data_IF_997182362295
#
_entry.id   IF_997182362295
#
_cell.length_a   1.000
_cell.length_b   1.000
_cell.length_c   1.000
_cell.angle_alpha   90.00
_cell.angle_beta   90.00
_cell.angle_gamma   90.00
#
_symmetry.space_group_name_H-M   'P 1'
#
loop_
_entity.id
_entity.type
_entity.pdbx_description
1 polymer ?
#
# COMPACT_ATOMS: atom_id res chain seq x y z
N UNK A 1 30.51 -5.16 9.50
CA UNK A 1 28.72 -5.24 9.68
C UNK A 1 27.64 -5.57 8.92
N UNK A 2 26.90 -6.70 9.06
CA UNK A 2 25.94 -7.60 8.00
C UNK A 2 24.73 -6.72 7.47
N UNK A 3 24.44 -5.28 7.73
CA UNK A 3 23.75 -4.49 7.23
C UNK A 3 24.13 -3.74 5.94
N UNK A 4 25.53 -3.10 6.31
CA UNK A 4 26.77 -2.73 5.21
C UNK A 4 26.81 -3.46 3.85
N UNK A 5 26.64 -4.76 4.13
CA UNK A 5 26.91 -5.69 3.16
C UNK A 5 25.72 -5.97 2.22
N UNK A 6 24.42 -6.03 3.28
CA UNK A 6 22.94 -6.21 1.91
C UNK A 6 22.83 -4.67 1.43
N UNK A 7 23.09 -3.42 2.26
CA UNK A 7 22.80 -2.15 1.24
C UNK A 7 23.59 -2.39 0.13
N UNK A 8 25.08 -2.30 -0.25
CA UNK A 8 25.45 -2.58 -1.00
C UNK A 8 25.36 -3.47 -2.02
N UNK A 9 24.67 -5.10 -1.60
CA UNK A 9 24.03 -5.73 -2.48
C UNK A 9 22.76 -5.20 -3.45
N UNK A 10 22.03 -5.04 -2.51
CA UNK A 10 20.48 -4.24 -3.19
C UNK A 10 20.83 -3.04 -3.82
N UNK A 11 21.44 -2.48 -3.40
CA UNK A 11 21.86 -0.93 -3.93
C UNK A 11 22.59 -1.40 -5.53
N UNK A 12 23.53 -2.19 -5.84
CA UNK A 12 23.67 -2.50 -7.29
C UNK A 12 22.59 -3.33 -8.04
N UNK A 13 21.45 -3.37 -7.49
CA UNK A 13 20.62 -3.95 -8.65
C UNK A 13 19.19 -2.95 -8.20
N UNK A 14 19.18 -2.22 -7.11
CA UNK A 14 17.91 -1.03 -7.57
C UNK A 14 18.90 0.00 -8.24
N UNK A 15 17.67 0.97 -9.13
CA UNK A 15 18.16 1.63 -9.89
C UNK A 15 18.24 3.04 -9.27
N UNK A 16 19.46 3.68 -9.66
CA UNK A 16 20.77 4.64 -9.06
C UNK A 16 19.97 5.66 -8.70
N UNK A 17 18.71 6.15 -9.38
CA UNK A 17 18.18 6.75 -9.16
C UNK A 17 16.96 6.93 -7.33
N UNK A 18 16.94 6.04 -7.22
CA UNK A 18 16.31 5.48 -5.80
C UNK A 18 16.89 5.52 -4.56
N UNK A 19 16.97 6.72 -3.42
CA UNK A 19 16.96 6.36 -2.62
C UNK A 19 16.76 5.95 -1.13
N UNK A 20 17.36 4.58 -1.35
CA UNK A 20 17.28 3.76 -0.31
C UNK A 20 17.18 3.96 1.57
N UNK A 21 17.56 5.46 1.52
CA UNK A 21 16.98 5.87 2.91
C UNK A 21 16.01 6.35 3.02
N UNK A 22 15.74 7.02 2.13
CA UNK A 22 14.13 7.77 2.17
C UNK A 22 13.01 6.24 1.70
N UNK A 23 13.58 5.41 1.17
CA UNK A 23 12.55 4.13 1.43
C UNK A 23 12.33 3.38 3.08
N UNK A 24 13.09 3.76 3.44
CA UNK A 24 13.44 3.13 4.77
C UNK A 24 12.55 4.00 5.69
N UNK A 25 12.80 5.33 5.33
CA UNK A 25 12.21 6.26 6.47
C UNK A 25 10.64 5.98 5.88
N UNK A 26 10.11 6.01 4.72
CA UNK A 26 8.90 6.04 4.08
C UNK A 26 8.03 4.43 4.89
N UNK A 27 8.86 3.71 4.50
CA UNK A 27 8.37 2.35 5.33
C UNK A 27 8.30 2.36 7.03
N UNK A 28 9.13 3.02 7.94
CA UNK A 28 9.29 3.11 8.93
C UNK A 28 7.29 3.76 8.99
N UNK A 29 7.79 4.94 8.74
CA UNK A 29 6.42 6.08 8.83
C UNK A 29 5.17 5.59 8.64
N UNK A 30 5.20 4.45 7.61
CA UNK A 30 3.32 4.12 7.14
C UNK A 30 3.41 2.44 8.19
N UNK A 31 4.20 1.96 8.41
CA UNK A 31 4.26 0.99 8.92
C UNK A 31 3.80 1.33 10.73
N UNK A 32 4.45 2.08 11.32
CA UNK A 32 3.57 3.23 12.27
C UNK A 32 2.53 3.30 12.29
N UNK A 33 2.14 3.93 11.19
CA UNK A 33 0.37 4.44 11.29
C UNK A 33 0.10 3.03 11.23
N UNK A 34 0.36 2.37 10.18
CA UNK A 34 -0.64 1.19 9.90
C UNK A 34 -0.71 0.29 11.00
N UNK A 35 0.07 -0.13 11.70
CA UNK A 35 0.16 -1.09 12.99
C UNK A 35 -0.94 0.07 14.41
N UNK A 36 -0.91 0.95 13.73
CA UNK A 36 -1.97 1.87 14.85
C UNK A 36 -3.23 2.03 14.49
N UNK A 37 -3.38 2.39 13.22
CA UNK A 37 -4.55 2.25 12.89
C UNK A 37 -5.46 0.37 12.51
N UNK A 38 -4.36 -0.47 12.24
CA UNK A 38 -4.85 -1.73 12.47
C UNK A 38 -5.88 -1.97 14.10
N UNK A 39 -4.97 -1.80 14.94
CA UNK A 39 -4.91 -2.04 15.85
C UNK A 39 -6.57 -1.59 16.56
N UNK A 40 -6.85 -0.06 16.15
CA UNK A 40 -7.93 1.06 16.63
C UNK A 40 -8.87 0.70 15.28
N UNK A 41 -9.24 -0.15 13.87
CA UNK A 41 -10.02 0.25 12.86
C UNK A 41 -10.00 -1.11 12.54
N UNK A 42 -8.94 -1.69 12.34
CA UNK A 42 -8.75 -3.12 11.26
C UNK A 42 -8.99 -4.23 12.42
N UNK A 43 -8.89 -3.87 13.45
CA UNK A 43 -9.18 -5.38 14.39
C UNK A 43 -10.78 -5.54 14.86
N UNK A 44 -11.34 -4.57 14.83
CA UNK A 44 -12.62 -4.37 15.27
C UNK A 44 -13.63 -4.76 13.98
N UNK A 45 -13.34 -4.84 12.55
CA UNK A 45 -13.80 -4.93 11.19
C UNK A 45 -13.30 -6.96 11.14
N UNK A 46 -11.98 -7.12 12.04
CA UNK A 46 -11.69 -8.28 11.96
C UNK A 46 -12.54 -9.06 12.57
N UNK A 47 -12.78 -8.93 13.93
CA UNK A 47 -13.81 -9.30 14.71
C UNK A 47 -15.10 -9.21 14.21
N UNK A 48 -15.58 -8.23 13.78
CA UNK A 48 -17.17 -8.14 13.19
C UNK A 48 -17.11 -8.88 12.01
N UNK A 49 -16.04 -9.26 10.86
CA UNK A 49 -16.10 -10.43 9.92
C UNK A 49 -16.34 -11.56 10.61
N UNK A 50 -15.72 -12.09 11.10
CA UNK A 50 -15.79 -13.41 12.08
C UNK A 50 -17.07 -13.45 12.16
N UNK A 51 -17.31 -12.86 13.15
CA UNK A 51 -18.98 -12.92 13.65
C UNK A 51 -19.77 -12.99 12.77
N UNK A 52 -19.68 -12.13 11.38
CA UNK A 52 -20.76 -12.39 10.66
C UNK A 52 -20.59 -13.36 9.74
N UNK A 53 -19.43 -14.23 9.50
CA UNK A 53 -19.09 -15.23 9.03
C UNK A 53 -20.08 -16.56 10.05
N UNK A 54 -19.54 -16.42 11.48
CA UNK A 54 -20.70 -17.55 12.10
C UNK A 54 -22.12 -17.05 12.26
N UNK A 55 -22.48 -15.91 12.57
CA UNK A 55 -23.82 -16.05 13.08
C UNK A 55 -24.90 -15.69 11.83
N UNK A 56 -24.57 -14.85 11.01
CA UNK A 56 -25.06 -14.04 9.96
C UNK A 56 -25.03 -14.96 8.47
N UNK A 57 -23.82 -15.78 7.46
CA UNK A 57 -23.70 -16.24 6.84
C UNK A 57 -23.49 -18.02 7.30
N UNK A 58 -23.28 -18.34 8.33
CA UNK A 58 -22.96 -19.88 8.95
C UNK A 58 -22.00 -20.40 7.96
N UNK A 59 -20.64 -19.56 7.52
CA UNK A 59 -19.90 -19.92 6.95
C UNK A 59 -18.52 -19.84 7.55
N UNK A 60 -17.21 -20.82 7.38
CA UNK A 60 -16.03 -20.44 7.53
C UNK A 60 -15.67 -19.06 6.61
N UNK A 61 -15.02 -18.04 7.32
CA UNK A 61 -14.31 -17.23 6.92
C UNK A 61 -13.03 -16.93 7.02
N UNK A 62 -12.57 -17.89 7.81
CA UNK A 62 -10.80 -17.70 8.21
C UNK A 62 -9.84 -17.82 7.22
N UNK A 63 -10.10 -18.43 6.01
CA UNK A 63 -9.56 -18.58 5.15
C UNK A 63 -8.95 -17.38 3.90
N UNK A 64 -10.62 -16.33 3.82
CA UNK A 64 -10.57 -15.43 3.07
C UNK A 64 -9.79 -13.88 4.06
N UNK A 65 -10.10 -14.25 5.51
CA UNK A 65 -9.50 -13.25 6.26
C UNK A 65 -8.09 -13.39 6.15
N UNK A 66 -7.05 -14.41 6.30
CA UNK A 66 -6.14 -14.29 6.52
C UNK A 66 -5.46 -14.01 4.97
N UNK A 67 -6.26 -14.27 4.03
CA UNK A 67 -5.48 -13.81 2.18
C UNK A 67 -5.71 -12.18 2.16
N UNK A 68 -7.10 -11.46 3.10
CA UNK A 68 -7.54 -10.13 2.55
C UNK A 68 -6.59 -9.55 3.60
N UNK A 69 -5.54 -9.90 5.69
CA UNK A 69 -5.04 -9.27 5.97
C UNK A 69 -3.54 -9.33 5.28
N UNK A 70 -2.99 -10.17 4.46
CA UNK A 70 -2.23 -10.30 3.77
C UNK A 70 -2.32 -9.21 2.40
N UNK A 71 -3.12 -9.23 2.12
CA UNK A 71 -3.93 -7.90 1.09
C UNK A 71 -3.80 -6.53 1.23
N UNK A 72 -3.97 -6.21 2.65
CA UNK A 72 -4.12 -5.25 3.15
C UNK A 72 -2.98 -4.64 3.97
N UNK A 73 -1.36 -5.57 4.33
CA UNK A 73 -0.60 -5.22 4.41
C UNK A 73 0.20 -4.83 3.25
N UNK A 74 0.06 -5.93 2.31
CA UNK A 74 0.42 -5.53 0.76
C UNK A 74 -0.11 -4.23 0.28
N UNK A 75 -0.90 -3.96 0.26
CA UNK A 75 -1.97 -2.87 -0.72
C UNK A 75 -1.15 -1.18 0.48
N UNK A 76 -1.17 -1.29 1.46
CA UNK A 76 -0.36 -0.26 2.58
C UNK A 76 1.08 0.05 2.08
N UNK A 77 1.54 -0.83 1.20
CA UNK A 77 2.88 -0.26 0.37
C UNK A 77 3.15 -0.40 -0.87
N UNK A 78 1.93 -0.78 -1.40
CA UNK A 78 1.98 -0.66 -2.82
C UNK A 78 1.64 1.14 -3.89
N UNK A 79 1.68 1.58 -2.88
CA UNK A 79 1.74 3.51 -3.63
C UNK A 79 3.00 3.36 -3.79
N UNK A 80 4.16 3.38 -3.01
CA UNK A 80 5.87 3.45 -2.74
C UNK A 80 6.15 2.81 -3.87
N UNK A 81 5.30 1.83 -5.02
CA UNK A 81 5.79 1.68 -6.08
C UNK A 81 6.08 2.28 -7.32
N UNK A 82 5.80 3.64 -6.81
CA UNK A 82 6.14 5.00 -7.38
C UNK A 82 7.85 5.51 -7.27
N UNK A 83 8.30 4.82 -6.42
CA UNK A 83 9.78 4.86 -6.80
C UNK A 83 10.52 4.29 -7.33
N UNK A 84 9.79 2.75 -8.48
CA UNK A 84 10.11 2.37 -9.43
C UNK A 84 9.91 3.56 -11.17
N UNK A 85 8.84 4.36 -10.89
CA UNK A 85 9.08 5.44 -11.93
C UNK A 85 9.91 6.47 -11.67
N UNK A 86 10.53 6.40 -12.95
CA UNK A 86 11.41 7.36 -13.35
C UNK A 86 10.91 8.97 -13.38
N UNK A 87 10.62 10.13 -12.87
CA UNK A 87 10.41 11.11 -13.07
C UNK A 87 11.15 11.83 -13.81
N UNK A 88 11.09 12.08 -15.49
CA UNK A 88 11.66 12.75 -16.32
C UNK A 88 11.85 13.67 -17.15
N UNK A 89 11.73 14.77 -17.13
CA UNK A 89 11.68 15.98 -18.23
C UNK A 89 11.41 15.96 -19.68
N UNK A 90 11.33 14.64 -20.04
CA UNK A 90 10.97 13.69 -21.60
C UNK A 90 9.79 13.76 -21.98
N UNK A 91 9.96 13.67 -23.34
CA UNK A 91 8.51 13.59 -23.69
C UNK A 91 8.44 12.08 -23.56
N UNK A 92 9.23 11.09 -22.75
CA UNK A 92 9.23 9.22 -22.78
C UNK A 92 7.97 9.71 -21.36
N UNK A 93 6.95 8.94 -21.74
CA UNK A 93 5.96 8.80 -20.66
C UNK A 93 5.60 7.20 -21.33
N UNK A 94 5.67 6.12 -19.61
CA UNK A 94 5.03 4.98 -20.06
C UNK A 94 3.41 5.02 -20.56
N UNK A 95 3.02 3.84 -20.99
CA UNK A 95 1.80 3.65 -21.50
C UNK A 95 0.85 3.51 -20.40
N UNK A 96 -0.47 3.95 -20.16
CA UNK A 96 -1.01 3.89 -19.06
C UNK A 96 -1.43 2.65 -18.01
N UNK A 97 -1.67 1.65 -19.44
CA UNK A 97 -1.55 0.18 -18.80
C UNK A 97 -0.23 -0.42 -18.30
N UNK A 98 0.76 -0.05 -18.52
CA UNK A 98 2.26 -0.44 -17.92
C UNK A 98 2.57 0.09 -17.04
N UNK A 99 2.07 1.59 -16.40
CA UNK A 99 1.62 1.93 -15.06
C UNK A 99 0.72 0.65 -14.33
N UNK A 100 -0.62 0.86 -15.00
CA UNK A 100 -1.60 0.17 -13.79
C UNK A 100 -1.05 -1.57 -14.10
N UNK A 101 -0.10 -2.12 -14.54
CA UNK A 101 0.40 -3.40 -14.30
C UNK A 101 0.97 -3.06 -13.26
N UNK A 102 2.36 -2.54 -13.10
CA UNK A 102 3.20 -2.11 -11.87
C UNK A 102 2.03 -2.67 -10.54
N UNK A 103 0.76 -1.75 -10.73
CA UNK A 103 -0.05 -1.90 -9.52
C UNK A 103 -0.76 -3.07 -9.27
N UNK A 104 -0.92 -4.37 -10.49
CA UNK A 104 -1.26 -5.32 -10.43
C UNK A 104 -0.62 -5.95 -9.73
N UNK A 105 0.16 -6.19 -10.69
CA UNK A 105 1.75 -7.55 -10.42
C UNK A 105 3.07 -6.87 -9.88
N UNK A 106 2.96 -5.77 -8.42
CA UNK A 106 4.23 -5.25 -8.34
C UNK A 106 5.71 -6.22 -7.87
N UNK A 107 5.09 -7.25 -7.31
CA UNK A 107 6.13 -7.85 -6.56
C UNK A 107 6.70 -8.90 -8.42
N UNK A 108 6.12 -9.37 -9.12
CA UNK A 108 6.24 -9.79 -10.41
C UNK A 108 7.73 -8.88 -10.98
N UNK A 109 7.40 -7.61 -11.20
CA UNK A 109 7.59 -6.55 -12.16
C UNK A 109 8.41 -5.96 -11.58
N UNK A 110 8.62 -5.53 -9.84
CA UNK A 110 9.73 -5.30 -9.12
C UNK A 110 11.05 -6.47 -9.25
N UNK A 111 10.61 -7.31 -9.49
CA UNK A 111 11.94 -8.68 -9.37
C UNK A 111 12.23 -8.90 -11.37
N UNK A 112 11.44 -8.46 -11.91
CA UNK A 112 12.21 -8.63 -13.29
C UNK A 112 12.69 -6.94 -13.66
N UNK A 113 12.35 -5.91 -12.75
CA UNK A 113 13.48 -4.75 -12.56
C UNK A 113 14.67 -5.12 -12.42
N UNK A 114 14.51 -5.59 -11.10
CA UNK A 114 16.03 -5.90 -9.99
C UNK A 114 17.12 -7.36 -10.34
N UNK A 115 16.13 -7.53 -11.25
CA UNK A 115 16.93 -8.45 -12.27
C UNK A 115 17.23 -8.02 -13.57
N UNK A 116 17.02 -6.41 -13.64
CA UNK A 116 17.93 -6.08 -15.11
C UNK A 116 16.93 -6.35 -16.62
N UNK A 117 15.74 -7.44 -16.36
CA UNK A 117 15.55 -7.85 -17.97
C UNK A 117 14.35 -6.79 -17.87
N UNK A 118 13.76 -5.92 -17.20
CA UNK A 118 13.30 -4.88 -17.89
C UNK A 118 13.57 -3.51 -17.21
N UNK A 119 12.98 -2.41 -18.28
CA UNK A 119 13.35 -1.10 -17.63
C UNK A 119 12.51 -0.31 -16.95
N UNK A 120 12.91 0.47 -16.22
CA UNK A 120 12.06 1.60 -15.79
C UNK A 120 11.35 2.05 -15.93
N UNK A 121 9.94 2.34 -15.32
CA UNK A 121 8.87 2.82 -16.24
C UNK A 121 8.92 4.64 -16.03
N UNK A 122 8.55 4.92 -16.66
CA UNK A 122 8.12 6.58 -16.81
C UNK A 122 7.22 7.10 -16.63
N UNK A 123 7.20 8.69 -15.58
CA UNK A 123 6.07 9.08 -15.57
C UNK A 123 6.39 10.73 -15.08
N UNK A 124 5.19 11.23 -15.78
CA UNK A 124 5.62 12.97 -15.97
C UNK A 124 5.12 13.60 -14.70
N UNK A 125 4.33 12.73 -13.86
CA UNK A 125 3.73 12.71 -12.27
C UNK A 125 4.38 12.23 -11.70
N UNK A 126 5.34 12.51 -10.55
CA UNK A 126 6.47 11.87 -9.53
C UNK A 126 5.76 11.03 -8.33
N UNK A 127 4.32 11.53 -8.37
CA UNK A 127 3.37 9.96 -7.75
C UNK A 127 2.47 9.64 -8.26
N UNK A 128 2.03 8.31 -9.40
CA UNK A 128 1.49 8.43 -9.46
C UNK A 128 -0.04 7.50 -9.06
N UNK A 129 0.61 6.62 -8.06
CA UNK A 129 -0.51 5.86 -7.39
C UNK A 129 -0.79 6.45 -5.88
N UNK A 130 -0.57 7.87 -5.27
CA UNK A 130 -0.90 8.88 -4.62
C UNK A 130 -2.61 8.96 -4.55
N UNK A 131 -3.45 8.46 -5.00
CA UNK A 131 -4.44 9.19 -5.28
C UNK A 131 -5.70 8.41 -4.99
N UNK A 132 -6.84 8.37 -5.02
CA UNK A 132 -8.03 7.64 -4.66
C UNK A 132 -8.57 7.06 -6.07
N UNK A 133 -8.50 7.63 -6.84
CA UNK A 133 -8.76 6.61 -8.50
C UNK A 133 -7.54 5.61 -8.84
N UNK A 134 -6.51 5.49 -7.92
CA UNK A 134 -5.74 3.99 -8.01
C UNK A 134 -6.56 3.29 -6.99
N UNK A 135 -6.88 4.20 -5.95
CA UNK A 135 -7.41 2.81 -4.69
C UNK A 135 -8.73 2.62 -4.98
N UNK A 136 -9.44 3.06 -6.20
CA UNK A 136 -11.13 2.41 -6.71
C UNK A 136 -10.50 1.74 -7.87
N UNK A 137 -9.70 1.56 -8.47
CA UNK A 137 -9.00 0.32 -9.43
C UNK A 137 -8.43 -0.61 -8.91
N UNK A 138 -7.89 -0.67 -8.02
CA UNK A 138 -6.92 -1.51 -6.89
C UNK A 138 -8.47 -2.03 -6.22
N UNK A 139 -9.36 -1.85 -6.00
CA UNK A 139 -10.49 -2.31 -5.23
C UNK A 139 -11.47 -3.12 -6.39
N UNK A 140 -11.77 -2.40 -7.31
CA UNK A 140 -11.74 -3.58 -8.69
C UNK A 140 -11.43 -4.43 -9.00
N UNK A 141 -10.06 -4.37 -9.15
CA UNK A 141 -9.08 -5.45 -9.48
C UNK A 141 -9.28 -6.47 -8.46
N UNK A 142 -9.04 -6.23 -6.74
CA UNK A 142 -8.97 -7.12 -5.73
C UNK A 142 -10.75 -7.67 -6.11
N UNK A 143 -11.95 -7.09 -6.12
CA UNK A 143 -13.21 -7.46 -6.52
C UNK A 143 -13.41 -8.71 -7.26
N UNK A 144 -12.91 -8.45 -8.59
CA UNK A 144 -12.63 -9.59 -9.78
C UNK A 144 -11.76 -10.85 -8.91
N UNK A 145 -10.62 -10.52 -8.37
CA UNK A 145 -10.01 -11.66 -7.94
C UNK A 145 -10.59 -12.42 -6.70
N UNK A 146 -11.12 -11.67 -5.80
CA UNK A 146 -11.85 -12.22 -5.01
C UNK A 146 -13.48 -13.48 -5.56
N UNK A 147 -14.29 -12.86 -6.75
CA UNK A 147 -14.85 -13.54 -7.75
C UNK A 147 -14.40 -14.77 -7.93
N UNK A 148 -13.13 -14.65 -8.11
CA UNK A 148 -12.72 -16.01 -8.62
C UNK A 148 -12.06 -16.94 -7.45
N UNK A 149 -11.75 -16.31 -6.14
CA UNK A 149 -11.22 -17.06 -5.00
C UNK A 149 -12.49 -17.81 -4.25
N UNK A 150 -13.32 -17.17 -4.08
CA UNK A 150 -14.60 -17.12 -3.81
C UNK A 150 -16.07 -17.05 -4.16
N UNK A 151 -16.77 -18.29 -4.07
CA UNK A 151 -18.54 -17.90 -4.54
C UNK A 151 -19.17 -16.93 -3.57
N UNK A 152 -19.14 -17.43 -1.86
CA UNK A 152 -19.41 -16.68 -0.81
C UNK A 152 -19.51 -15.08 -0.83
N UNK A 153 -20.50 -14.67 -1.01
CA UNK A 153 -20.00 -13.05 -0.85
C UNK A 153 -19.61 -12.47 -0.09
N UNK A 154 -19.54 -13.15 0.92
CA UNK A 154 -18.39 -12.34 2.47
C UNK A 154 -17.29 -12.82 1.98
N UNK A 155 -16.68 -13.86 1.20
CA UNK A 155 -15.46 -14.25 1.49
C UNK A 155 -15.66 -13.58 0.26
N UNK A 156 -15.94 -13.10 -0.80
CA UNK A 156 -15.37 -12.51 -1.70
C UNK A 156 -15.45 -10.75 -1.59
N UNK A 157 -15.87 -10.32 -1.01
CA UNK A 157 -16.32 -9.22 -0.72
C UNK A 157 -14.87 -8.21 -0.07
N UNK A 158 -14.25 -9.19 1.51
CA UNK A 158 -13.83 -8.99 2.15
C UNK A 158 -12.31 -8.88 1.53
N UNK A 159 -11.90 -9.06 0.45
CA UNK A 159 -10.44 -8.79 -0.18
C UNK A 159 -10.55 -7.39 -0.94
N UNK A 160 -11.33 -6.65 -1.24
CA UNK A 160 -11.12 -5.30 -1.85
C UNK A 160 -11.82 -4.26 -0.77
N UNK A 161 -12.35 -4.60 0.44
CA UNK A 161 -12.58 -4.00 1.27
C UNK A 161 -11.10 -3.61 2.11
N UNK A 162 -10.69 -4.90 2.55
CA UNK A 162 -9.30 -4.68 3.78
C UNK A 162 -7.91 -4.24 2.48
N UNK A 163 -8.21 -4.77 0.92
CA UNK A 163 -7.41 -4.09 0.13
C UNK A 163 -6.96 -2.24 -0.21
N UNK A 164 -7.95 -1.73 -0.26
CA UNK A 164 -8.70 -0.57 0.26
C UNK A 164 -8.73 0.34 1.44
N UNK A 165 -8.88 -0.41 2.56
CA UNK A 165 -8.46 -0.04 3.35
C UNK A 165 -6.82 0.11 3.94
N UNK A 166 -6.25 -0.91 3.32
CA UNK A 166 -4.73 -0.62 3.13
C UNK A 166 -4.88 0.62 2.85
N UNK A 167 -4.40 0.58 1.65
CA UNK A 167 -3.81 1.26 0.26
C UNK A 167 -4.62 2.95 0.81
N UNK A 168 -5.96 3.18 1.50
CA UNK A 168 -6.39 4.26 2.19
C UNK A 168 -5.49 4.74 3.33
N UNK A 169 -4.98 3.81 4.23
CA UNK A 169 -4.02 3.93 4.94
C UNK A 169 -2.87 4.85 4.96
N UNK A 170 -2.33 4.50 3.85
CA UNK A 170 -1.21 4.86 3.29
C UNK A 170 -1.13 6.51 2.55
N UNK A 171 -2.62 6.69 1.70
CA UNK A 171 -2.42 8.03 1.57
C UNK A 171 -3.08 8.67 2.67
N UNK A 172 -3.89 8.47 3.97
CA UNK A 172 -3.98 9.43 4.86
C UNK A 172 -2.82 9.81 5.72
N UNK A 173 -1.94 8.79 5.35
CA UNK A 173 -1.01 9.38 6.71
C UNK A 173 -0.13 9.79 5.72
N UNK A 174 0.32 9.80 4.29
CA UNK A 174 0.71 11.05 2.97
C UNK A 174 0.13 12.00 2.93
N UNK A 175 -1.21 12.31 3.66
CA UNK A 175 -1.96 13.46 3.34
C UNK A 175 -2.68 13.69 2.14
N UNK A 176 -2.80 13.08 1.28
CA UNK A 176 -3.64 12.59 0.14
C UNK A 176 -5.08 12.70 0.22
N UNK A 177 -5.27 11.88 1.22
CA UNK A 177 -6.61 12.27 1.96
C UNK A 177 -6.95 13.33 2.57
N UNK A 178 -7.78 14.82 2.44
CA UNK A 178 -7.67 15.95 3.39
C UNK A 178 -9.01 16.64 3.85
N UNK A 179 -9.29 15.07 4.48
CA UNK A 179 -10.20 15.57 4.72
C UNK A 179 -10.88 15.59 6.36
N UNK A 180 -11.98 16.10 7.01
CA UNK A 180 -11.89 16.28 8.61
C UNK A 180 -11.62 15.22 9.40
N UNK A 181 -12.12 13.76 9.11
CA UNK A 181 -11.85 12.74 9.78
C UNK A 181 -10.38 12.41 9.42
N UNK A 182 -9.78 12.10 8.55
CA UNK A 182 -8.22 12.04 7.95
C UNK A 182 -7.51 12.64 9.16
N UNK A 183 -7.36 13.55 9.03
CA UNK A 183 -6.65 14.81 9.69
C UNK A 183 -6.83 14.59 11.76
N UNK A 184 -8.15 14.54 11.44
CA UNK A 184 -8.05 13.88 13.15
C UNK A 184 -7.39 12.84 13.23
N UNK A 185 -7.44 11.35 12.65
CA UNK A 185 -6.51 10.11 12.80
C UNK A 185 -5.25 10.53 12.65
N UNK A 186 -4.82 11.28 11.63
CA UNK A 186 -3.65 11.85 11.47
C UNK A 186 -2.66 12.76 12.93
N UNK A 187 -3.65 13.17 13.42
CA UNK A 187 -3.21 14.22 14.86
C UNK A 187 -2.93 13.17 15.93
N UNK A 188 -4.13 12.64 16.16
CA UNK A 188 -4.46 11.23 16.99
C UNK A 188 -3.20 10.28 16.96
N UNK A 189 -2.53 10.38 15.58
CA UNK A 189 -1.81 8.95 15.82
C UNK A 189 -0.54 9.54 16.13
N UNK A 190 -0.06 10.96 15.72
CA UNK A 190 1.18 11.76 16.11
C UNK A 190 1.28 12.18 17.56
N UNK A 191 -0.24 12.41 18.21
CA UNK A 191 -0.13 12.71 19.81
C UNK A 191 0.39 11.36 20.21
N UNK A 192 0.14 10.61 20.24
CA UNK A 192 0.31 9.20 20.67
C UNK A 192 1.64 8.34 20.45
N UNK A 193 2.19 8.55 19.60
CA UNK A 193 3.66 8.31 19.01
C UNK A 193 4.55 9.25 19.35
N UNK A 194 5.05 10.24 19.42
CA UNK A 194 5.50 11.68 19.58
C UNK A 194 7.11 11.02 20.35
N UNK A 195 8.19 10.17 19.69
CA UNK A 195 9.45 11.07 19.38
C UNK A 195 9.86 10.83 18.20
N UNK A 196 8.85 10.18 17.13
CA UNK A 196 9.26 10.31 16.02
C UNK A 196 8.47 11.25 14.46
N UNK A 197 9.19 12.34 14.33
CA UNK A 197 8.51 13.30 13.71
C UNK A 197 8.63 14.60 13.37
N UNK A 198 9.64 14.98 13.78
CA UNK A 198 9.91 16.67 13.79
C UNK A 198 9.68 17.30 13.18
N UNK A 199 9.01 16.98 11.63
CA UNK A 199 9.40 17.22 9.92
C UNK A 199 7.71 18.07 10.11
N UNK A 200 6.43 17.78 10.63
CA UNK A 200 5.25 18.13 9.97
C UNK A 200 4.58 19.19 10.93
N UNK A 201 5.38 19.68 12.36
CA UNK A 201 4.36 21.00 12.95
C UNK A 201 4.91 22.10 12.16
N UNK A 202 5.60 21.85 10.94
CA UNK A 202 6.14 23.02 10.17
C UNK A 202 5.37 23.26 9.12
N UNK A 203 3.82 23.12 8.79
CA UNK A 203 3.32 22.52 7.80
C UNK A 203 1.74 22.57 7.64
N UNK A 204 1.39 23.36 9.24
CA UNK A 204 -0.33 23.20 9.22
C UNK A 204 -0.67 24.24 10.00
#
# INVERSE_FOLDING_TARGET
KLSIYWDELISKKIPSYVNFQKIEEEIKEHFGFLKWAFKRIGLPIVVAYILAGIFLFKTNVLGSLVIALIVFLYSNFLPDTDFLMKEKNSNIESKWYEKYALLFFAPVIIYYILDGRKKPFYTKKGKFFHNYKTVLIWGIFLFILGSILWQEPIKMAILPIFGMLGFSFHLIIDGRINNVLSKKLVKHFLHNNSPITSRRQAKV
#
